data_IF_173733781369
#
_entry.id   IF_173733781369
#
_cell.length_a   1.000
_cell.length_b   1.000
_cell.length_c   1.000
_cell.angle_alpha   90.00
_cell.angle_beta   90.00
_cell.angle_gamma   90.00
#
_symmetry.space_group_name_H-M   'P 1'
#
loop_
_entity.id
_entity.type
_entity.pdbx_description
1 polymer ?
#
# COMPACT_ATOMS: atom_id res chain seq x y z
N UNK A 1 -1.43 2.17 -9.52
CA UNK A 1 -0.30 1.44 -8.76
C UNK A 1 1.10 2.07 -8.37
N UNK A 2 1.90 2.41 -8.84
CA UNK A 2 2.95 3.60 -8.72
C UNK A 2 2.28 4.92 -7.25
N UNK A 3 1.41 4.87 -7.53
CA UNK A 3 0.84 5.88 -6.62
C UNK A 3 0.73 5.36 -5.43
N UNK A 4 -0.07 4.50 -5.36
CA UNK A 4 -0.70 3.80 -4.21
C UNK A 4 0.50 3.05 -3.58
N UNK A 5 1.25 2.34 -4.00
CA UNK A 5 2.82 1.93 -3.51
C UNK A 5 3.81 3.15 -2.90
N UNK A 6 4.23 4.12 -3.80
CA UNK A 6 4.54 5.21 -3.41
C UNK A 6 3.94 6.01 -2.41
N UNK A 7 2.41 6.20 -1.88
CA UNK A 7 1.85 6.85 -0.94
C UNK A 7 2.09 5.65 0.22
N UNK A 8 2.21 4.55 0.73
CA UNK A 8 2.12 3.65 1.00
C UNK A 8 3.70 3.67 2.04
N UNK A 9 4.70 3.62 0.79
CA UNK A 9 6.25 3.19 1.40
C UNK A 9 6.63 5.08 1.88
N UNK A 10 6.14 6.28 1.18
CA UNK A 10 6.22 7.44 2.15
C UNK A 10 5.86 7.53 3.28
N UNK A 11 4.52 6.90 3.57
CA UNK A 11 3.76 7.21 5.14
C UNK A 11 4.19 6.29 6.14
N UNK A 12 5.11 5.25 5.50
CA UNK A 12 5.59 3.61 6.29
C UNK A 12 7.01 4.06 6.74
N UNK A 13 7.92 5.00 5.89
CA UNK A 13 8.90 5.70 6.46
C UNK A 13 9.01 7.00 7.38
N UNK A 14 7.74 7.72 7.14
CA UNK A 14 7.36 8.85 8.30
C UNK A 14 6.81 8.24 9.34
N UNK A 15 6.60 7.27 9.93
CA UNK A 15 5.88 6.39 10.92
C UNK A 15 7.02 5.95 11.44
N UNK A 16 8.22 5.41 11.08
CA UNK A 16 9.30 4.58 11.16
C UNK A 16 9.85 5.64 11.92
N UNK A 17 10.44 7.28 11.43
CA UNK A 17 10.83 8.01 12.15
C UNK A 17 10.14 8.73 13.26
N UNK A 18 8.99 8.58 13.53
CA UNK A 18 8.28 9.12 14.53
C UNK A 18 7.98 8.20 15.68
N UNK A 19 8.08 6.98 15.53
CA UNK A 19 8.55 5.59 16.49
C UNK A 19 9.79 5.23 15.88
N UNK A 20 10.76 5.63 17.01
CA UNK A 20 11.89 5.40 16.97
C UNK A 20 11.93 3.70 16.85
N UNK A 21 11.87 2.46 16.60
CA UNK A 21 11.65 1.29 16.75
C UNK A 21 13.23 0.21 15.63
N UNK A 22 13.57 -0.17 16.89
CA UNK A 22 15.19 -0.30 16.14
C UNK A 22 14.87 -1.23 14.63
N UNK A 23 13.65 -1.57 14.47
CA UNK A 23 13.70 -2.60 13.09
C UNK A 23 12.45 -2.45 12.18
N UNK A 24 12.20 -1.11 12.26
CA UNK A 24 11.79 -0.35 10.85
C UNK A 24 10.27 -1.08 10.54
N UNK A 25 9.36 -1.39 11.28
CA UNK A 25 8.63 -2.65 11.39
C UNK A 25 7.39 -2.40 10.51
N UNK A 26 6.96 -0.65 11.38
CA UNK A 26 6.16 0.12 10.31
C UNK A 26 6.26 0.17 8.76
N UNK A 27 7.36 0.11 8.63
CA UNK A 27 7.53 0.30 6.97
C UNK A 27 7.57 -1.32 6.54
N UNK A 28 7.71 -2.22 6.96
CA UNK A 28 7.50 -3.26 6.08
C UNK A 28 5.86 -3.86 6.54
N UNK A 29 4.72 -3.55 7.57
CA UNK A 29 3.68 -3.59 7.59
C UNK A 29 3.25 -2.98 6.65
N UNK A 30 3.16 -1.37 6.67
CA UNK A 30 2.78 -0.69 5.02
C UNK A 30 3.31 -0.41 4.10
N UNK A 31 4.41 -1.18 3.53
CA UNK A 31 4.82 -2.23 2.29
C UNK A 31 3.95 -3.16 1.83
N UNK A 32 3.63 -4.11 2.84
CA UNK A 32 3.30 -5.15 2.66
C UNK A 32 1.43 -5.00 2.70
N UNK A 33 1.06 -4.09 3.09
CA UNK A 33 -0.92 -3.75 2.87
C UNK A 33 -0.60 -2.85 1.97
N UNK A 34 0.20 -1.47 1.33
CA UNK A 34 -0.08 -1.77 0.30
C UNK A 34 0.12 -2.38 -0.95
N UNK A 35 1.16 -3.17 -1.39
CA UNK A 35 0.80 -4.30 -2.28
C UNK A 35 -0.79 -4.88 -2.15
N UNK A 36 -1.01 -5.63 -0.68
CA UNK A 36 -1.98 -6.05 -0.94
C UNK A 36 -3.35 -4.81 -1.63
N UNK A 37 -3.28 -3.77 -1.05
CA UNK A 37 -4.42 -2.75 -1.19
C UNK A 37 -4.16 -2.13 -2.67
N UNK A 38 -3.02 -2.39 -3.79
CA UNK A 38 -2.90 -2.45 -4.70
C UNK A 38 -4.00 -3.25 -5.85
N UNK A 39 -3.51 -4.60 -5.20
CA UNK A 39 -3.88 -5.87 -5.86
C UNK A 39 -5.84 -5.74 -5.88
N UNK A 40 -6.43 -5.61 -4.52
CA UNK A 40 -7.86 -5.61 -4.49
C UNK A 40 -8.12 -4.07 -5.26
N UNK A 41 -7.39 -3.08 -5.51
CA UNK A 41 -7.88 -2.00 -6.04
C UNK A 41 -8.10 -2.30 -7.82
N UNK A 42 -6.79 -3.10 -8.35
CA UNK A 42 -6.64 -3.45 -9.56
C UNK A 42 -7.89 -4.59 -9.93
N UNK A 43 -8.07 -5.63 -8.87
CA UNK A 43 -9.15 -6.90 -8.95
C UNK A 43 -10.51 -5.80 -9.58
N UNK A 44 -11.03 -5.11 -8.27
CA UNK A 44 -12.14 -4.29 -8.13
C UNK A 44 -12.18 -3.43 -9.46
N UNK A 45 -11.41 -3.14 -10.35
CA UNK A 45 -11.50 -2.05 -11.72
C UNK A 45 -11.61 -2.88 -12.49
N UNK A 46 -10.99 -4.79 -12.20
CA UNK A 46 -11.48 -5.62 -13.71
C UNK A 46 -12.72 -5.48 -13.59
N UNK A 47 -13.31 -6.00 -12.35
CA UNK A 47 -14.85 -6.61 -12.04
C UNK A 47 -15.59 -5.45 -12.62
N UNK A 48 -15.24 -4.10 -12.24
CA UNK A 48 -16.12 -3.00 -12.69
C UNK A 48 -15.99 -2.85 -14.23
N UNK A 49 -15.08 -3.45 -14.60
CA UNK A 49 -14.77 -3.15 -16.28
C UNK A 49 -15.84 -4.10 -16.75
N UNK A 50 -15.46 -5.31 -16.49
CA UNK A 50 -16.77 -6.39 -16.79
C UNK A 50 -17.79 -6.34 -16.66
N UNK A 51 -18.30 -5.64 -15.66
CA UNK A 51 -20.31 -5.51 -15.29
C UNK A 51 -20.50 -4.27 -16.57
N UNK A 52 -20.01 -3.98 -17.39
CA UNK A 52 -20.22 -3.13 -18.08
C UNK A 52 -19.99 -3.80 -19.73
N UNK A 53 -20.13 -5.02 -19.39
CA UNK A 53 -20.44 -5.59 -20.95
C UNK A 53 -21.32 -6.67 -20.47
#
# INVERSE_FOLDING_TARGET
MFAIIGLGTYAGVKLDERYPNKHNLYTVILSLLSVIGSIVYVIRRIIAASKDN
#
